data_IF_567808088160
#
_entry.id   IF_567808088160
#
_cell.length_a   1.000
_cell.length_b   1.000
_cell.length_c   1.000
_cell.angle_alpha   90.00
_cell.angle_beta   90.00
_cell.angle_gamma   90.00
#
_symmetry.space_group_name_H-M   'P 1'
#
loop_
_entity.id
_entity.type
_entity.pdbx_description
1 polymer ?
#
# COMPACT_ATOMS: atom_id res chain seq x y z
N UNK A 1 7.63 -31.59 42.66
CA UNK A 1 6.80 -32.52 42.68
C UNK A 1 7.05 -33.51 41.50
N UNK A 2 7.12 -34.53 41.11
CA UNK A 2 7.21 -35.67 40.03
C UNK A 2 6.59 -36.50 39.48
N UNK A 3 5.60 -36.22 38.51
CA UNK A 3 5.28 -37.37 37.61
C UNK A 3 6.04 -38.25 37.09
N UNK A 4 5.22 -39.32 37.61
CA UNK A 4 5.99 -40.86 36.72
C UNK A 4 7.51 -40.87 37.02
N UNK A 5 8.07 -39.96 38.13
CA UNK A 5 9.43 -40.15 38.48
C UNK A 5 9.46 -40.32 39.77
N UNK A 6 10.52 -41.31 40.67
CA UNK A 6 10.52 -41.37 41.95
C UNK A 6 11.93 -40.29 42.37
N UNK A 7 12.54 -39.67 41.59
CA UNK A 7 13.60 -38.93 41.70
C UNK A 7 13.60 -37.57 41.07
N UNK A 8 12.36 -37.00 41.17
CA UNK A 8 12.57 -35.77 40.58
C UNK A 8 13.51 -34.65 40.32
N UNK A 9 13.92 -33.98 39.01
CA UNK A 9 15.36 -32.98 39.19
C UNK A 9 15.04 -31.71 39.25
N UNK A 10 14.04 -31.16 39.21
CA UNK A 10 13.38 -29.90 39.13
C UNK A 10 12.23 -29.72 39.81
N UNK A 11 11.61 -28.23 40.32
CA UNK A 11 10.67 -27.84 41.13
C UNK A 11 9.32 -29.03 40.62
N UNK A 12 9.10 -28.98 39.07
CA UNK A 12 8.39 -29.78 38.58
C UNK A 12 8.97 -30.79 37.54
N UNK A 13 8.88 -32.11 38.00
CA UNK A 13 9.39 -33.19 36.87
C UNK A 13 8.34 -34.16 36.14
N UNK A 14 8.28 -33.86 34.82
CA UNK A 14 7.17 -35.01 34.32
C UNK A 14 8.63 -35.71 33.54
N UNK A 15 8.26 -36.95 33.91
CA UNK A 15 9.06 -38.29 33.24
C UNK A 15 7.92 -38.55 31.95
N UNK A 16 7.85 -37.98 30.92
CA UNK A 16 6.64 -38.50 30.24
C UNK A 16 6.97 -38.04 28.83
N UNK A 17 5.71 -37.72 27.84
CA UNK A 17 5.49 -37.33 26.94
C UNK A 17 4.77 -36.22 27.43
N UNK A 18 4.95 -34.52 26.50
CA UNK A 18 4.22 -33.40 26.28
C UNK A 18 3.28 -33.43 25.69
N UNK A 19 2.06 -33.77 25.18
CA UNK A 19 1.10 -33.41 24.27
C UNK A 19 0.56 -32.27 24.69
N UNK A 20 0.53 -31.62 23.96
CA UNK A 20 -0.01 -29.89 23.30
C UNK A 20 -0.77 -30.12 22.13
N UNK A 21 -2.12 -29.61 22.75
CA UNK A 21 -3.38 -29.74 21.23
C UNK A 21 -3.35 -28.31 21.26
N UNK A 22 -3.61 -27.44 20.00
CA UNK A 22 -3.39 -26.45 19.60
C UNK A 22 -5.06 -26.10 20.17
N UNK A 23 -5.64 -24.87 20.17
CA UNK A 23 -6.87 -24.38 20.29
C UNK A 23 -7.10 -23.77 18.76
N UNK A 24 -7.70 -24.47 17.81
CA UNK A 24 -8.08 -23.94 16.52
C UNK A 24 -9.17 -23.12 16.05
N UNK A 25 -9.28 -22.44 17.28
CA UNK A 25 -10.39 -21.23 17.33
C UNK A 25 -9.26 -19.72 17.11
N UNK A 26 -8.70 -19.90 17.44
CA UNK A 26 -7.44 -18.74 17.86
C UNK A 26 -6.17 -18.94 16.83
N UNK A 27 -6.14 -17.54 16.14
CA UNK A 27 -4.65 -17.27 15.32
C UNK A 27 -3.17 -18.18 16.36
N UNK A 28 -2.84 -18.92 15.89
CA UNK A 28 -1.03 -18.66 16.70
C UNK A 28 -0.63 -17.53 16.30
N UNK A 29 -0.30 -17.35 17.58
CA UNK A 29 1.20 -16.27 17.68
C UNK A 29 2.47 -16.75 18.10
N UNK A 30 2.77 -18.03 18.21
CA UNK A 30 4.22 -18.70 18.42
C UNK A 30 3.96 -20.02 17.84
N UNK A 31 5.54 -20.38 17.13
CA UNK A 31 5.87 -21.87 17.14
C UNK A 31 6.67 -21.99 18.32
N UNK A 32 6.19 -23.36 18.76
CA UNK A 32 7.14 -24.23 20.04
C UNK A 32 7.29 -25.21 19.58
N UNK A 33 8.35 -25.66 19.82
CA UNK A 33 9.84 -26.53 19.51
C UNK A 33 10.66 -26.94 20.77
N UNK A 34 10.93 -28.57 20.61
CA UNK A 34 11.26 -29.32 21.73
C UNK A 34 12.97 -29.75 20.72
N UNK A 35 13.97 -29.39 21.62
CA UNK A 35 15.41 -29.85 20.50
C UNK A 35 15.86 -30.75 21.40
N UNK A 36 17.14 -31.24 20.69
CA UNK A 36 17.77 -33.11 20.77
C UNK A 36 17.62 -32.83 22.29
N UNK A 37 17.95 -31.58 23.29
CA UNK A 37 18.03 -31.74 24.58
C UNK A 37 16.90 -31.93 25.51
N UNK A 38 15.72 -31.95 24.97
CA UNK A 38 14.36 -31.89 25.58
C UNK A 38 14.25 -30.28 25.84
N UNK A 39 15.11 -29.35 26.14
CA UNK A 39 14.83 -27.69 26.12
C UNK A 39 13.65 -27.18 24.95
N UNK A 40 12.77 -26.73 25.74
CA UNK A 40 11.44 -26.05 24.89
C UNK A 40 11.52 -24.38 24.48
N UNK A 41 11.78 -24.38 22.72
CA UNK A 41 12.16 -23.37 22.11
C UNK A 41 10.95 -22.50 21.91
N UNK A 42 10.91 -21.75 22.09
CA UNK A 42 9.91 -20.00 21.19
C UNK A 42 10.40 -19.63 20.42
N UNK A 43 8.95 -19.06 19.57
CA UNK A 43 9.42 -18.16 18.14
C UNK A 43 8.37 -17.39 17.89
N UNK A 44 8.74 -16.11 18.35
CA UNK A 44 7.27 -14.92 18.47
C UNK A 44 7.40 -14.86 17.01
N UNK A 45 5.46 -15.23 16.33
CA UNK A 45 5.66 -15.10 15.07
C UNK A 45 5.15 -12.98 14.82
N UNK A 46 5.44 -12.77 15.77
CA UNK A 46 4.68 -10.79 15.24
C UNK A 46 3.31 -10.81 14.64
N UNK A 47 3.69 -9.66 13.91
CA UNK A 47 2.27 -9.14 13.37
C UNK A 47 2.27 -9.81 12.12
N UNK A 48 3.89 -9.94 11.78
CA UNK A 48 3.75 -10.18 9.78
C UNK A 48 3.39 -11.79 9.74
N UNK A 49 3.88 -12.38 10.44
CA UNK A 49 3.45 -13.89 10.21
C UNK A 49 2.28 -14.95 10.68
N UNK A 50 1.24 -16.07 10.15
CA UNK A 50 0.63 -16.28 10.92
C UNK A 50 0.51 -17.93 9.87
N UNK A 51 0.31 -18.88 10.79
CA UNK A 51 -0.34 -20.19 10.63
C UNK A 51 -1.46 -20.80 10.12
N UNK A 52 -1.66 -20.77 8.85
CA UNK A 52 -2.78 -20.70 7.74
C UNK A 52 -2.52 -22.16 7.37
N UNK A 53 -3.78 -22.81 7.42
CA UNK A 53 -4.42 -24.39 6.81
C UNK A 53 -3.12 -25.15 7.47
N UNK A 54 -2.72 -24.77 8.06
CA UNK A 54 -0.81 -26.07 8.60
C UNK A 54 0.53 -25.10 7.63
N UNK A 55 -0.13 -23.92 7.14
CA UNK A 55 1.66 -23.27 6.47
C UNK A 55 2.02 -22.39 7.20
N UNK A 56 2.98 -21.69 7.23
CA UNK A 56 3.23 -20.52 7.97
C UNK A 56 3.26 -20.13 6.83
N UNK A 57 2.59 -18.65 6.53
CA UNK A 57 2.11 -17.71 5.88
C UNK A 57 2.50 -16.05 6.17
N UNK A 58 2.84 -15.17 5.03
CA UNK A 58 2.85 -13.56 5.76
C UNK A 58 1.29 -13.52 5.38
N UNK A 59 0.74 -12.89 6.89
CA UNK A 59 -0.41 -12.47 7.09
C UNK A 59 -0.31 -10.99 7.12
N UNK A 60 0.56 -10.31 7.28
CA UNK A 60 0.90 -8.72 7.11
C UNK A 60 2.19 -8.52 6.32
N UNK A 61 2.04 -8.28 4.81
CA UNK A 61 3.22 -7.53 4.39
C UNK A 61 3.25 -6.12 4.24
N UNK A 62 4.11 -5.91 5.31
CA UNK A 62 4.53 -4.45 5.36
C UNK A 62 5.65 -4.38 4.45
N UNK A 63 5.77 -5.36 4.13
CA UNK A 63 7.09 -4.86 2.63
C UNK A 63 6.51 -4.15 1.51
N UNK A 64 7.08 -2.31 1.78
CA UNK A 64 6.83 -1.58 0.75
C UNK A 64 7.38 -2.52 -0.88
N UNK A 65 6.61 -2.94 -1.62
CA UNK A 65 6.43 -3.19 -2.69
C UNK A 65 6.84 -2.33 -3.41
N UNK A 66 7.99 -2.20 -3.59
CA UNK A 66 8.44 -0.64 -4.68
C UNK A 66 7.84 -0.50 -5.80
N UNK A 67 7.43 -1.14 -6.44
CA UNK A 67 6.84 -1.34 -7.84
C UNK A 67 6.42 -2.04 -8.46
N UNK A 68 4.71 -2.76 -7.49
CA UNK A 68 3.74 -3.12 -8.11
C UNK A 68 3.09 -2.57 -9.24
N UNK A 69 3.43 -3.04 -10.34
CA UNK A 69 2.72 -2.50 -11.74
C UNK A 69 1.39 -3.85 -12.00
N UNK A 70 -0.06 -2.87 -11.38
CA UNK A 70 -1.33 -3.08 -11.41
C UNK A 70 -1.90 -2.19 -12.34
N UNK A 71 -2.60 -2.52 -13.31
CA UNK A 71 -2.98 -2.16 -14.52
C UNK A 71 -4.26 -1.02 -13.28
N UNK A 72 -3.79 -0.27 -12.64
CA UNK A 72 -5.33 0.41 -12.59
C UNK A 72 -5.61 1.90 -13.82
N UNK A 73 -6.59 0.37 -14.77
CA UNK A 73 -7.48 1.04 -15.80
C UNK A 73 -8.56 1.92 -14.62
N UNK A 74 -8.23 3.47 -14.53
CA UNK A 74 -9.71 4.00 -13.40
C UNK A 74 -11.12 3.34 -14.25
N UNK A 75 -11.86 2.87 -13.59
CA UNK A 75 -12.77 2.24 -14.45
C UNK A 75 -14.05 2.54 -13.18
N UNK A 76 -13.53 3.25 -12.08
CA UNK A 76 -14.15 3.95 -11.65
C UNK A 76 -14.67 5.35 -11.84
N UNK A 77 -13.89 6.21 -12.33
CA UNK A 77 -13.88 7.74 -12.52
C UNK A 77 -13.98 7.46 -14.29
N UNK A 78 -15.37 7.59 -14.81
CA UNK A 78 -15.49 7.68 -16.34
C UNK A 78 -14.88 9.54 -16.94
N UNK A 79 -13.45 9.24 -17.11
CA UNK A 79 -13.21 10.17 -17.67
C UNK A 79 -13.71 11.14 -18.67
N UNK A 80 -13.72 12.37 -18.90
CA UNK A 80 -14.31 13.12 -20.24
C UNK A 80 -13.60 14.15 -20.70
N UNK A 81 -13.84 14.74 -22.04
CA UNK A 81 -12.90 15.78 -22.24
C UNK A 81 -13.79 16.97 -21.98
N UNK A 82 -13.28 17.70 -21.83
CA UNK A 82 -13.69 19.48 -21.05
C UNK A 82 -14.01 19.35 -19.61
N UNK A 83 -13.40 18.34 -19.14
CA UNK A 83 -14.08 18.31 -17.74
C UNK A 83 -12.28 18.30 -16.73
N UNK A 84 -12.29 19.04 -15.70
CA UNK A 84 -11.37 19.03 -14.20
C UNK A 84 -11.40 18.43 -13.18
N UNK A 85 -11.17 17.31 -13.25
CA UNK A 85 -11.03 16.37 -11.87
C UNK A 85 -10.25 16.78 -10.90
N UNK A 86 -11.07 17.07 -9.98
CA UNK A 86 -10.47 17.80 -8.52
C UNK A 86 -10.39 16.34 -7.09
N UNK A 87 -9.39 16.12 -6.80
CA UNK A 87 -9.52 15.18 -5.82
C UNK A 87 -9.28 13.85 -6.27
N UNK A 88 -8.73 13.63 -7.42
CA UNK A 88 -9.07 12.68 -8.40
C UNK A 88 -8.58 11.32 -7.58
N UNK A 89 -9.83 10.56 -7.06
CA UNK A 89 -9.83 8.95 -6.77
C UNK A 89 -8.76 8.10 -7.79
N UNK A 90 -7.72 7.95 -7.49
CA UNK A 90 -6.54 7.03 -7.67
C UNK A 90 -6.27 5.58 -6.24
N UNK A 91 -7.43 5.60 -5.58
CA UNK A 91 -7.88 4.29 -5.06
C UNK A 91 -6.52 4.09 -3.72
N UNK A 92 -5.73 4.82 -3.56
CA UNK A 92 -4.50 4.91 -2.30
C UNK A 92 -4.97 4.32 -1.16
N UNK A 93 -6.12 4.30 -0.48
CA UNK A 93 -6.68 4.08 0.54
C UNK A 93 -7.79 2.63 0.74
N UNK A 94 -6.70 1.65 -0.15
CA UNK A 94 -7.84 0.66 -0.49
C UNK A 94 -6.85 -0.44 -1.24
N UNK A 95 -7.25 -1.23 -2.61
CA UNK A 95 -6.62 -2.24 -3.27
C UNK A 95 -5.43 -1.62 -3.63
N UNK A 96 -5.26 -0.30 -4.09
CA UNK A 96 -4.09 0.08 -4.83
C UNK A 96 -3.39 1.20 -3.52
N UNK A 97 -3.20 0.72 -2.71
CA UNK A 97 -1.96 1.61 -1.38
C UNK A 97 -0.51 0.54 -1.78
N UNK A 98 -0.74 -0.27 -2.70
CA UNK A 98 1.04 -0.66 -2.91
C UNK A 98 1.67 -0.27 -4.31
N UNK A 99 0.14 -0.24 -5.04
CA UNK A 99 0.25 0.37 -6.44
C UNK A 99 1.12 2.08 -7.12
N UNK A 100 2.15 1.94 -7.48
CA UNK A 100 2.54 3.15 -7.87
C UNK A 100 2.16 4.00 -9.23
N UNK A 101 0.99 2.75 -9.91
CA UNK A 101 1.11 2.91 -11.61
C UNK A 101 -0.79 3.60 -11.60
N UNK A 102 -0.99 4.86 -12.04
CA UNK A 102 -2.15 5.09 -12.01
C UNK A 102 -2.33 5.01 -14.01
N UNK A 103 -2.90 4.94 -14.88
CA UNK A 103 -3.19 4.45 -16.27
C UNK A 103 -4.52 5.42 -16.65
N UNK A 104 -4.26 6.24 -17.55
CA UNK A 104 -5.45 6.91 -18.05
C UNK A 104 -5.73 7.04 -19.31
N UNK A 105 -6.94 5.92 -19.40
CA UNK A 105 -7.67 5.55 -21.28
C UNK A 105 -8.60 5.97 -21.51
N UNK A 106 -8.97 5.38 -22.63
CA UNK A 106 -10.28 5.73 -22.79
C UNK A 106 -11.35 7.11 -22.96
N UNK A 107 -10.25 8.13 -23.14
CA UNK A 107 -10.82 9.55 -22.83
C UNK A 107 -11.02 10.16 -24.18
N UNK A 108 -12.11 10.42 -24.81
CA UNK A 108 -12.42 11.21 -26.17
C UNK A 108 -12.28 12.72 -26.20
N UNK A 109 -11.57 13.73 -25.45
CA UNK A 109 -11.26 14.69 -25.53
C UNK A 109 -10.27 15.55 -24.42
N UNK A 110 -9.54 16.32 -24.13
CA UNK A 110 -9.02 16.58 -23.37
C UNK A 110 -8.98 17.04 -21.82
N UNK A 111 -8.57 16.86 -21.19
CA UNK A 111 -8.80 17.13 -19.69
C UNK A 111 -7.87 17.62 -19.03
N UNK A 112 -8.37 18.02 -17.27
CA UNK A 112 -7.42 18.73 -16.32
C UNK A 112 -7.40 17.92 -15.22
N UNK A 113 -6.17 17.31 -14.39
CA UNK A 113 -6.44 17.57 -13.07
C UNK A 113 -5.83 18.70 -12.10
N UNK A 114 -6.60 18.58 -10.80
CA UNK A 114 -6.05 19.50 -9.82
C UNK A 114 -5.17 18.83 -8.74
N UNK A 115 -5.68 17.58 -8.67
CA UNK A 115 -4.66 16.88 -7.36
C UNK A 115 -5.55 15.72 -7.42
N UNK A 116 -5.05 14.82 -6.29
CA UNK A 116 -5.14 13.46 -6.09
C UNK A 116 -5.37 13.57 -4.74
N UNK A 117 -6.39 12.63 -4.44
CA UNK A 117 -6.86 12.49 -2.95
C UNK A 117 -6.00 11.46 -2.18
N UNK A 118 -6.13 11.41 -1.18
CA UNK A 118 -5.39 10.30 0.07
C UNK A 118 -4.25 10.13 0.10
N UNK A 119 -3.11 11.11 -0.59
CA UNK A 119 -1.73 10.85 -0.22
C UNK A 119 -1.27 10.83 1.10
N UNK A 120 -0.52 10.08 0.76
CA UNK A 120 0.69 9.34 2.30
C UNK A 120 1.82 9.69 2.11
N UNK A 121 2.28 10.46 3.12
CA UNK A 121 3.92 10.92 3.04
C UNK A 121 5.23 9.76 2.48
N UNK A 122 5.73 10.48 1.37
CA UNK A 122 6.72 9.96 0.67
C UNK A 122 6.07 9.32 -0.45
N UNK A 123 4.74 8.88 -0.20
CA UNK A 123 4.07 8.14 -1.37
C UNK A 123 4.30 9.03 -3.00
N UNK A 124 5.12 8.04 -3.75
CA UNK A 124 5.55 8.17 -5.51
C UNK A 124 4.10 7.45 -6.72
N UNK A 125 3.69 8.38 -7.04
CA UNK A 125 2.54 7.45 -8.11
C UNK A 125 3.48 8.16 -9.67
N UNK A 126 2.77 7.36 -10.33
CA UNK A 126 3.53 7.55 -11.99
C UNK A 126 1.95 7.77 -12.46
N UNK A 127 1.85 8.43 -13.27
CA UNK A 127 0.27 9.25 -14.08
C UNK A 127 0.84 8.46 -15.59
N UNK A 128 0.12 7.51 -16.09
CA UNK A 128 0.50 7.07 -17.31
C UNK A 128 -1.08 7.64 -17.93
N UNK A 129 -0.62 8.50 -19.20
CA UNK A 129 -1.64 8.94 -19.98
C UNK A 129 -1.36 7.52 -20.89
N UNK A 130 -2.54 6.62 -21.25
CA UNK A 130 -1.84 6.06 -23.02
C UNK A 130 -3.09 6.39 -23.94
N UNK A 131 -3.46 7.54 -23.71
CA UNK A 131 -4.63 7.74 -24.83
C UNK A 131 -3.36 9.10 -25.82
N UNK A 132 -4.46 9.56 -26.76
CA UNK A 132 -3.77 10.36 -27.86
C UNK A 132 -4.14 11.58 -27.46
N UNK A 133 -5.29 12.23 -26.36
CA UNK A 133 -5.89 13.18 -25.93
C UNK A 133 -4.93 13.95 -24.93
N UNK A 134 -4.98 15.62 -24.70
CA UNK A 134 -3.94 15.69 -23.75
C UNK A 134 -4.27 15.96 -22.31
N UNK A 135 -3.62 15.47 -21.27
CA UNK A 135 -3.64 15.75 -20.04
C UNK A 135 -3.15 17.14 -19.41
N UNK A 136 -3.43 18.15 -18.76
CA UNK A 136 -3.03 19.04 -18.22
C UNK A 136 -3.55 19.19 -16.64
N UNK A 137 -2.24 18.80 -15.78
CA UNK A 137 -2.26 18.86 -14.37
C UNK A 137 -2.15 21.05 -13.78
N UNK A 138 -2.96 20.92 -12.61
CA UNK A 138 -2.86 22.60 -12.71
C UNK A 138 -2.25 22.85 -11.12
N UNK A 139 -1.35 23.85 -11.66
CA UNK A 139 -0.60 24.33 -10.13
C UNK A 139 -1.91 24.84 -9.05
N UNK A 140 -1.68 23.99 -8.24
CA UNK A 140 -2.13 25.04 -6.63
C UNK A 140 -3.60 25.51 -7.47
N UNK A 141 -4.25 24.93 -7.83
CA UNK A 141 -5.53 25.10 -8.56
C UNK A 141 -6.70 26.49 -7.23
N UNK A 142 -7.35 27.20 -7.23
CA UNK A 142 -7.98 28.36 -6.54
C UNK A 142 -9.26 28.14 -6.84
N UNK A 143 -10.09 28.37 -5.66
CA UNK A 143 -11.70 28.91 -5.94
C UNK A 143 -12.26 27.68 -5.55
N UNK A 144 -13.76 28.03 -5.85
CA UNK A 144 -15.07 26.68 -5.69
C UNK A 144 -14.71 25.67 -6.32
N UNK A 145 -13.66 25.56 -7.22
CA UNK A 145 -13.07 24.56 -8.04
C UNK A 145 -12.06 23.87 -7.89
N UNK A 146 -11.74 24.02 -6.57
CA UNK A 146 -10.20 23.75 -6.61
C UNK A 146 -10.34 22.44 -5.70
N UNK A 147 -9.09 21.45 -5.70
CA UNK A 147 -9.17 20.54 -4.85
C UNK A 147 -8.74 21.10 -3.70
N UNK A 148 -9.44 19.59 -2.68
CA UNK A 148 -8.68 19.90 -1.40
C UNK A 148 -7.73 20.40 -1.05
N UNK A 149 -7.05 21.32 -0.48
CA UNK A 149 -6.03 21.99 -0.17
C UNK A 149 -4.82 20.62 0.19
N UNK A 150 -4.77 19.36 0.73
CA UNK A 150 -4.37 18.50 0.92
C UNK A 150 -3.82 17.79 -0.31
N UNK A 151 -4.84 18.15 -1.10
CA UNK A 151 -4.76 17.04 -2.67
C UNK A 151 -4.40 17.75 -3.51
N UNK A 152 -4.02 19.19 -3.88
CA UNK A 152 -3.46 20.01 -4.78
C UNK A 152 -1.90 20.05 -4.99
N UNK A 153 -1.61 19.86 -6.08
CA UNK A 153 -0.72 19.75 -6.91
C UNK A 153 0.20 20.41 -6.93
N UNK A 154 1.59 20.59 -6.42
CA UNK A 154 2.43 21.59 -6.66
C UNK A 154 3.15 21.54 -8.14
N UNK A 155 3.68 22.54 -9.07
CA UNK A 155 4.36 22.33 -10.34
C UNK A 155 5.46 22.88 -10.19
N UNK A 156 6.58 22.50 -11.03
CA UNK A 156 7.78 23.18 -10.54
C UNK A 156 8.11 24.58 -11.43
N UNK A 157 7.36 24.65 -11.97
CA UNK A 157 7.30 26.59 -12.26
C UNK A 157 6.24 27.46 -12.25
N UNK A 158 5.06 27.07 -11.44
CA UNK A 158 4.21 27.41 -11.17
C UNK A 158 3.13 27.75 -11.60
N UNK A 159 2.93 26.83 -12.77
CA UNK A 159 2.28 27.43 -14.03
C UNK A 159 1.49 25.96 -14.48
N UNK A 160 0.45 25.70 -14.97
CA UNK A 160 -0.03 24.45 -15.55
C UNK A 160 1.00 23.86 -16.43
N UNK A 161 1.02 22.31 -16.49
CA UNK A 161 1.80 21.71 -16.73
C UNK A 161 1.04 20.68 -17.62
N UNK A 162 1.52 19.36 -18.42
CA UNK A 162 0.74 18.34 -19.38
C UNK A 162 1.07 17.73 -20.25
N UNK A 163 0.92 16.72 -20.49
CA UNK A 163 1.40 15.48 -21.60
C UNK A 163 0.28 15.52 -22.97
N UNK A 164 0.67 15.71 -23.64
CA UNK A 164 0.64 16.07 -25.26
C UNK A 164 0.08 14.76 -25.75
N UNK A 165 -0.91 14.38 -25.12
CA UNK A 165 -0.81 12.93 -25.82
C UNK A 165 -0.11 11.49 -24.70
N UNK A 166 0.30 10.65 -25.28
CA UNK A 166 0.76 9.30 -24.57
C UNK A 166 2.13 10.07 -23.98
N UNK A 167 2.20 10.06 -22.54
CA UNK A 167 3.43 10.32 -21.71
C UNK A 167 3.42 9.93 -20.07
N UNK A 168 4.37 9.80 -19.51
CA UNK A 168 4.03 9.69 -18.08
C UNK A 168 4.57 10.99 -17.31
N UNK A 169 3.88 11.59 -15.93
CA UNK A 169 3.83 12.34 -15.03
C UNK A 169 4.27 11.58 -13.85
N UNK A 170 5.27 11.92 -12.98
CA UNK A 170 5.50 11.12 -11.75
C UNK A 170 5.14 12.53 -11.01
N UNK A 171 4.54 11.71 -9.58
CA UNK A 171 4.32 12.52 -8.31
C UNK A 171 4.96 11.85 -6.99
N UNK A 172 5.49 12.93 -6.40
CA UNK A 172 5.74 12.59 -4.79
C UNK A 172 4.83 13.08 -3.73
N UNK A 173 4.16 12.23 -2.83
CA UNK A 173 3.06 13.62 -1.66
C UNK A 173 4.24 13.54 -0.80
N UNK A 174 4.53 15.38 -0.33
CA UNK A 174 4.95 15.44 0.76
C UNK A 174 4.22 16.00 1.73
N UNK A 175 3.89 15.14 2.85
CA UNK A 175 2.78 14.94 4.04
C UNK A 175 3.35 16.31 4.99
N UNK A 176 4.11 16.46 5.36
CA UNK A 176 4.85 18.33 5.68
C UNK A 176 4.01 19.42 5.07
N UNK A 177 3.94 19.49 3.95
CA UNK A 177 3.28 20.51 3.33
C UNK A 177 1.27 20.56 3.08
N UNK A 178 1.45 19.21 2.79
CA UNK A 178 0.19 18.44 2.69
C UNK A 178 0.26 18.28 0.86
N UNK A 179 1.20 18.22 0.03
CA UNK A 179 0.65 18.57 -1.28
C UNK A 179 1.12 17.44 -2.17
N UNK A 180 0.78 17.23 -3.30
CA UNK A 180 1.41 16.44 -4.45
C UNK A 180 2.48 17.36 -4.98
N UNK A 181 4.25 16.76 -5.65
CA UNK A 181 4.91 17.15 -6.14
C UNK A 181 5.29 16.84 -7.23
N UNK A 182 4.63 17.41 -8.51
CA UNK A 182 5.27 16.61 -9.66
C UNK A 182 6.85 16.34 -9.92
N UNK A 183 7.75 15.84 -9.98
CA UNK A 183 8.55 15.56 -10.26
C UNK A 183 9.56 15.62 -11.04
N UNK A 184 8.46 14.72 -12.06
CA UNK A 184 9.33 14.71 -13.98
C UNK A 184 8.07 14.43 -14.49
N UNK A 185 8.08 14.83 -15.93
CA UNK A 185 7.12 14.63 -16.89
C UNK A 185 7.47 14.41 -18.35
N UNK A 186 7.28 13.77 -18.81
CA UNK A 186 7.50 13.06 -20.18
C UNK A 186 6.74 12.90 -21.37
N UNK A 187 7.00 13.47 -21.91
CA UNK A 187 5.80 13.25 -22.93
C UNK A 187 6.69 12.52 -24.41
#
# INVERSE_FOLDING_TARGET
MGFGTNNPQATLHVAGAMQYIPDTSVQPKRVVGIGDTGILGEVDLGDEFGIINNELTIINDSGADLLNIEDLSVTTNTLSGGNVYHDFDIALNGVHQMTPIVRLNDVSGNYSISGFQDGIDGKHIYVLNESTVNVTFLDRSNGATASSDENQIILPNGSSMGLSGKGVAEFIYDGTINKWLLVNLRD
#
